data_IF_892800402911
#
_entry.id   IF_892800402911
#
_cell.length_a   1.000
_cell.length_b   1.000
_cell.length_c   1.000
_cell.angle_alpha   90.00
_cell.angle_beta   90.00
_cell.angle_gamma   90.00
#
_symmetry.space_group_name_H-M   'P 1'
#
loop_
_entity.id
_entity.type
_entity.pdbx_description
1 polymer ?
#
# COMPACT_ATOMS: atom_id res chain seq x y z
N UNK A 1 -16.09 -16.73 51.80
CA UNK A 1 -15.16 -15.32 50.83
C UNK A 1 -15.07 -15.10 49.45
N UNK A 2 -16.81 -14.98 48.72
CA UNK A 2 -16.60 -15.18 47.42
C UNK A 2 -16.02 -14.13 46.45
N UNK A 3 -14.55 -14.30 46.10
CA UNK A 3 -14.03 -13.62 45.18
C UNK A 3 -14.89 -12.85 43.58
N UNK A 4 -15.08 -11.65 43.94
CA UNK A 4 -16.21 -11.39 43.05
C UNK A 4 -15.20 -11.04 41.36
N UNK A 5 -15.26 -12.34 40.65
CA UNK A 5 -14.48 -12.12 39.40
C UNK A 5 -14.77 -11.36 38.56
N UNK A 6 -15.87 -10.08 38.64
CA UNK A 6 -16.06 -9.20 38.15
C UNK A 6 -15.40 -7.68 38.34
N UNK A 7 -14.46 -7.81 39.71
CA UNK A 7 -13.40 -6.89 40.22
C UNK A 7 -12.49 -6.58 39.11
N UNK A 8 -11.78 -7.53 39.02
CA UNK A 8 -10.68 -7.51 37.77
C UNK A 8 -10.91 -7.19 36.61
N UNK A 9 -11.99 -7.15 35.99
CA UNK A 9 -12.49 -6.63 34.73
C UNK A 9 -12.34 -5.27 34.90
N UNK A 10 -12.65 -4.61 36.04
CA UNK A 10 -12.76 -2.88 35.77
C UNK A 10 -11.63 -2.00 35.71
N UNK A 11 -10.59 -2.65 35.77
CA UNK A 11 -9.03 -2.11 35.35
C UNK A 11 -9.01 -2.04 33.82
N UNK A 12 -9.50 -2.77 33.15
CA UNK A 12 -9.03 -2.54 31.49
C UNK A 12 -9.89 -1.93 30.90
N UNK A 13 -11.32 -0.68 31.12
CA UNK A 13 -12.34 0.09 30.25
C UNK A 13 -11.26 1.46 30.45
N UNK A 14 -10.97 1.91 29.40
CA UNK A 14 -10.44 3.17 29.31
C UNK A 14 -12.06 3.97 29.03
N UNK A 15 -12.42 5.30 29.84
CA UNK A 15 -13.26 5.87 29.63
C UNK A 15 -12.82 7.15 28.46
N UNK A 16 -13.37 6.52 27.17
CA UNK A 16 -12.91 8.15 26.02
C UNK A 16 -14.04 8.83 25.88
N UNK A 17 -13.98 10.33 25.56
CA UNK A 17 -15.06 11.17 25.37
C UNK A 17 -15.38 10.71 23.68
N UNK A 18 -16.16 10.46 23.53
CA UNK A 18 -16.67 10.48 21.92
C UNK A 18 -17.08 11.81 21.38
N UNK A 19 -16.50 12.34 20.75
CA UNK A 19 -17.11 14.12 20.57
C UNK A 19 -18.24 13.66 19.01
N UNK A 20 -18.54 12.85 18.84
CA UNK A 20 -20.11 12.67 17.80
C UNK A 20 -20.99 12.05 18.76
N UNK A 21 -21.22 11.10 19.84
CA UNK A 21 -22.33 10.80 20.61
C UNK A 21 -22.55 11.87 21.31
N UNK A 22 -21.53 12.57 22.29
CA UNK A 22 -21.75 13.52 23.36
C UNK A 22 -21.51 12.26 24.66
N UNK A 23 -21.03 10.87 24.35
CA UNK A 23 -21.11 10.10 25.65
C UNK A 23 -19.81 9.62 25.37
N UNK A 24 -19.56 9.10 26.94
CA UNK A 24 -18.18 8.25 27.20
C UNK A 24 -18.42 7.10 26.23
N UNK A 25 -17.76 6.61 26.07
CA UNK A 25 -17.63 5.27 25.27
C UNK A 25 -16.31 4.58 26.21
N UNK A 26 -17.27 3.03 27.18
CA UNK A 26 -16.17 2.09 27.54
C UNK A 26 -15.52 1.33 26.60
N UNK A 27 -14.15 2.26 26.33
CA UNK A 27 -13.00 1.21 25.27
C UNK A 27 -12.92 0.16 25.55
N UNK A 28 -12.73 -0.89 25.29
CA UNK A 28 -11.87 -2.06 25.38
C UNK A 28 -10.81 -2.63 24.53
N UNK A 29 -9.46 -2.63 24.89
CA UNK A 29 -8.56 -2.60 24.13
C UNK A 29 -8.33 -3.88 23.80
N UNK A 30 -8.94 -5.29 23.86
CA UNK A 30 -9.37 -6.53 23.33
C UNK A 30 -9.89 -6.11 22.16
N UNK A 31 -10.89 -5.07 21.74
CA UNK A 31 -11.50 -4.63 20.65
C UNK A 31 -10.97 -3.85 19.81
N UNK A 32 -9.75 -3.03 20.66
CA UNK A 32 -8.83 -2.33 19.90
C UNK A 32 -7.94 -3.36 18.90
N UNK A 33 -7.19 -3.86 20.01
CA UNK A 33 -6.66 -4.97 19.10
C UNK A 33 -6.72 -6.23 17.87
N UNK A 34 -8.29 -6.25 17.79
CA UNK A 34 -8.38 -7.38 16.96
C UNK A 34 -9.05 -6.92 15.56
N UNK A 35 -9.75 -5.47 15.77
CA UNK A 35 -10.09 -4.32 14.66
C UNK A 35 -8.58 -3.69 13.81
N UNK A 36 -7.66 -3.40 14.83
CA UNK A 36 -5.85 -3.33 14.15
C UNK A 36 -6.09 -4.27 13.51
N UNK A 37 -5.56 -5.71 13.75
CA UNK A 37 -4.99 -6.73 13.14
C UNK A 37 -6.25 -7.07 12.04
N UNK A 38 -7.15 -6.74 12.40
CA UNK A 38 -8.22 -7.00 10.82
C UNK A 38 -7.95 -5.40 9.98
N UNK A 39 -7.82 -4.66 10.50
CA UNK A 39 -6.94 -3.58 9.48
C UNK A 39 -5.75 -3.73 8.96
N UNK A 40 -5.05 -4.54 9.66
CA UNK A 40 -3.55 -5.18 8.85
C UNK A 40 -3.90 -5.62 7.73
N UNK A 41 -4.69 -6.99 7.76
CA UNK A 41 -5.08 -7.46 6.81
C UNK A 41 -5.68 -6.59 5.37
N UNK A 42 -6.02 -5.68 5.49
CA UNK A 42 -6.76 -4.68 4.21
C UNK A 42 -5.80 -4.65 3.17
N UNK A 43 -4.16 -4.56 3.55
CA UNK A 43 -3.23 -3.89 2.43
C UNK A 43 -1.95 -4.52 2.82
N UNK A 44 -1.93 -5.62 3.78
CA UNK A 44 -0.31 -5.93 4.38
C UNK A 44 0.44 -7.22 2.80
N UNK A 45 -0.97 -8.25 2.14
CA UNK A 45 -0.29 -7.97 1.14
C UNK A 45 0.32 -7.68 -0.03
N UNK A 46 -0.23 -6.89 -0.30
CA UNK A 46 -0.12 -5.78 -1.70
C UNK A 46 1.08 -5.08 -1.10
N UNK A 47 0.96 -4.27 0.04
CA UNK A 47 2.09 -3.70 0.44
C UNK A 47 3.74 -4.71 0.31
N UNK A 48 3.30 -5.71 1.27
CA UNK A 48 4.34 -7.02 0.68
C UNK A 48 4.99 -7.07 -0.17
N UNK A 49 4.12 -7.78 -1.29
CA UNK A 49 4.89 -7.42 -2.69
C UNK A 49 5.36 -5.90 -3.48
N UNK A 50 5.23 -5.22 -2.80
CA UNK A 50 6.06 -3.81 -3.15
C UNK A 50 7.26 -3.67 -2.42
N UNK A 51 7.49 -4.17 -0.84
CA UNK A 51 8.41 -4.25 -0.47
C UNK A 51 9.32 -5.20 -0.82
N UNK A 52 9.16 -6.21 -1.72
CA UNK A 52 10.16 -7.18 -2.08
C UNK A 52 10.74 -7.42 -3.19
N UNK A 53 10.06 -6.36 -3.97
CA UNK A 53 10.03 -5.97 -5.83
C UNK A 53 12.02 -6.36 -5.65
N UNK A 54 13.18 -5.19 -5.37
CA UNK A 54 14.57 -4.97 -5.12
C UNK A 54 14.83 -6.79 -4.59
N UNK A 55 14.24 -7.78 -4.32
CA UNK A 55 15.18 -8.51 -4.24
C UNK A 55 14.50 -9.70 -5.46
N UNK A 56 13.03 -9.64 -5.81
CA UNK A 56 12.42 -9.93 -6.93
C UNK A 56 12.55 -9.99 -7.96
N UNK A 57 13.31 -8.77 -8.38
CA UNK A 57 13.72 -8.17 -9.37
C UNK A 57 15.31 -9.05 -10.20
N UNK A 58 15.67 -9.82 -8.87
CA UNK A 58 16.84 -10.24 -9.13
C UNK A 58 16.96 -11.55 -9.65
N UNK A 59 15.65 -12.21 -9.74
CA UNK A 59 15.85 -13.66 -9.95
C UNK A 59 14.66 -13.87 -11.07
N UNK A 60 13.53 -13.02 -11.27
CA UNK A 60 12.64 -12.66 -12.14
C UNK A 60 13.21 -12.95 -13.70
N UNK A 61 12.42 -13.47 -14.47
CA UNK A 61 12.78 -13.12 -16.00
C UNK A 61 12.66 -12.02 -16.37
N UNK A 62 11.73 -11.16 -15.91
CA UNK A 62 10.97 -9.64 -16.06
C UNK A 62 12.39 -8.90 -15.78
N UNK A 63 13.34 -9.43 -14.65
CA UNK A 63 14.17 -8.65 -14.77
C UNK A 63 13.45 -6.39 -14.35
N UNK A 64 14.24 -5.65 -14.57
CA UNK A 64 13.78 -4.57 -14.21
C UNK A 64 12.34 -3.80 -14.77
N UNK A 65 12.07 -4.67 -15.62
CA UNK A 65 10.25 -4.71 -15.89
C UNK A 65 9.48 -5.24 -15.10
N UNK A 66 9.37 -6.01 -14.11
CA UNK A 66 8.77 -6.45 -13.18
C UNK A 66 7.82 -6.23 -12.50
N UNK A 67 8.41 -4.50 -11.79
CA UNK A 67 7.40 -3.77 -10.77
C UNK A 67 6.10 -3.51 -12.02
N UNK A 68 6.28 -3.38 -13.41
CA UNK A 68 5.25 -2.54 -13.90
C UNK A 68 4.31 -3.82 -14.60
N UNK A 69 4.99 -4.91 -14.50
CA UNK A 69 3.54 -5.94 -14.45
C UNK A 69 2.83 -6.22 -13.17
N UNK A 70 3.93 -6.04 -12.36
CA UNK A 70 2.91 -6.23 -10.83
C UNK A 70 2.41 -5.06 -10.88
N UNK A 71 2.00 -3.64 -11.13
CA UNK A 71 1.50 -2.80 -10.96
C UNK A 71 0.23 -2.57 -12.21
N UNK A 72 0.29 -3.56 -12.96
CA UNK A 72 -0.78 -3.98 -14.16
C UNK A 72 -1.94 -4.86 -13.30
N UNK A 73 -1.03 -5.94 -12.53
CA UNK A 73 -2.14 -7.03 -11.75
C UNK A 73 -2.81 -6.42 -10.95
N UNK A 74 -1.94 -5.77 -10.40
CA UNK A 74 -2.78 -4.70 -9.03
C UNK A 74 -4.01 -4.24 -9.24
N UNK A 75 -3.63 -3.11 -10.53
CA UNK A 75 -4.40 -2.48 -10.75
C UNK A 75 -5.71 -2.95 -11.05
N UNK A 76 -5.96 -4.12 -12.40
CA UNK A 76 -6.53 -5.03 -12.38
C UNK A 76 -7.63 -5.51 -11.21
N UNK A 77 -6.83 -5.99 -9.92
CA UNK A 77 -7.47 -6.06 -8.84
C UNK A 77 -8.66 -5.21 -8.74
N UNK A 78 -9.01 -4.11 -8.92
CA UNK A 78 -10.04 -3.00 -8.87
C UNK A 78 -11.18 -3.65 -9.73
N UNK A 79 -11.12 -4.50 -10.25
CA UNK A 79 -12.19 -4.97 -10.75
C UNK A 79 -13.26 -5.16 -9.34
N UNK A 80 -12.42 -6.09 -8.13
CA UNK A 80 -13.17 -7.02 -6.72
C UNK A 80 -14.20 -5.95 -6.17
N UNK A 81 -13.47 -4.36 -6.04
CA UNK A 81 -14.76 -3.40 -5.64
C UNK A 81 -16.54 -3.46 -6.53
N UNK A 82 -15.90 -3.25 -7.76
CA UNK A 82 -16.68 -2.46 -9.10
C UNK A 82 -17.88 -3.63 -9.22
N UNK A 83 -16.75 -5.45 -8.96
CA UNK A 83 -18.03 -6.92 -9.24
C UNK A 83 -18.93 -6.60 -7.51
N UNK A 84 -18.19 -6.18 -6.54
CA UNK A 84 -18.86 -6.27 -5.95
C UNK A 84 -20.19 -4.99 -5.43
N UNK A 85 -19.87 -3.96 -6.11
CA UNK A 85 -20.50 -3.28 -5.96
C UNK A 85 -22.37 -3.33 -6.72
N UNK A 86 -21.39 -3.93 -8.10
CA UNK A 86 -22.89 -4.66 -8.78
C UNK A 86 -23.68 -5.69 -8.05
N UNK A 87 -23.00 -6.37 -7.37
CA UNK A 87 -23.43 -7.36 -6.46
C UNK A 87 -24.65 -6.88 -5.25
N UNK A 88 -24.07 -5.96 -4.90
CA UNK A 88 -24.57 -5.45 -3.52
C UNK A 88 -25.67 -5.29 -4.12
N UNK A 89 -25.81 -4.22 -5.33
CA UNK A 89 -26.78 -3.83 -5.73
C UNK A 89 -28.51 -5.04 -6.36
N UNK A 90 -27.52 -6.05 -6.38
CA UNK A 90 -29.09 -6.72 -6.33
C UNK A 90 -29.26 -7.89 -5.51
N UNK A 91 -28.37 -8.18 -4.44
CA UNK A 91 -28.36 -9.36 -3.38
C UNK A 91 -28.45 -8.40 -1.76
N UNK A 92 -28.15 -7.16 -2.32
CA UNK A 92 -28.50 -6.34 -0.86
C UNK A 92 -27.04 -6.30 -0.09
N UNK A 93 -26.90 -6.31 1.45
CA UNK A 93 -26.24 -7.05 2.18
C UNK A 93 -25.83 -8.05 2.52
N UNK A 94 -27.14 -9.04 2.51
CA UNK A 94 -26.60 -10.55 2.70
C UNK A 94 -25.60 -11.48 2.59
N UNK A 95 -24.95 -11.02 1.74
CA UNK A 95 -23.65 -11.73 1.46
C UNK A 95 -22.49 -11.37 2.02
N UNK A 96 -22.69 -10.21 2.65
CA UNK A 96 -20.78 -9.22 2.96
C UNK A 96 -20.58 -10.45 4.55
N UNK A 97 -20.85 -10.77 4.97
CA UNK A 97 -19.81 -11.86 5.97
C UNK A 97 -19.59 -12.95 5.28
N UNK A 98 -20.19 -14.28 4.32
CA UNK A 98 -19.42 -14.84 4.18
C UNK A 98 -18.53 -13.94 2.83
N UNK A 99 -18.43 -13.24 2.00
CA UNK A 99 -17.56 -12.48 1.07
C UNK A 99 -16.48 -12.21 1.83
N UNK A 100 -16.42 -11.42 2.77
CA UNK A 100 -15.48 -11.21 3.82
C UNK A 100 -14.55 -12.52 4.14
N UNK A 101 -15.18 -13.43 4.98
CA UNK A 101 -14.28 -14.67 4.78
C UNK A 101 -13.70 -14.86 3.87
N UNK A 102 -14.41 -15.17 2.71
CA UNK A 102 -14.28 -16.00 1.53
C UNK A 102 -12.74 -15.13 0.88
N UNK A 103 -13.33 -13.87 1.26
CA UNK A 103 -11.29 -13.09 0.65
C UNK A 103 -10.32 -12.66 1.10
N UNK A 104 -10.30 -12.95 2.80
CA UNK A 104 -9.87 -13.24 3.87
C UNK A 104 -8.85 -15.10 4.05
N UNK A 105 -9.70 -16.20 3.02
CA UNK A 105 -9.43 -17.22 3.37
C UNK A 105 -8.20 -17.37 1.80
N UNK A 106 -9.13 -16.51 0.65
CA UNK A 106 -8.38 -16.45 -0.70
C UNK A 106 -6.95 -15.81 -0.26
N UNK A 107 -6.91 -14.82 0.50
CA UNK A 107 -5.93 -14.01 0.88
C UNK A 107 -4.55 -14.55 1.10
N UNK A 108 -4.29 -15.59 2.70
CA UNK A 108 -4.08 -16.48 3.31
C UNK A 108 -3.58 -17.76 2.11
N UNK A 109 -4.32 -18.40 1.54
CA UNK A 109 -4.57 -19.28 0.29
C UNK A 109 -3.18 -18.42 -0.77
N UNK A 110 -3.67 -17.57 -1.25
CA UNK A 110 -2.47 -16.65 -2.17
C UNK A 110 -1.02 -16.36 -1.28
N UNK A 111 -1.00 -16.06 -0.55
CA UNK A 111 0.19 -15.78 0.17
C UNK A 111 1.11 -17.20 0.62
N UNK A 112 0.60 -18.09 1.34
CA UNK A 112 1.42 -19.25 1.25
C UNK A 112 1.76 -19.78 -0.05
N UNK A 113 0.78 -19.72 -1.24
CA UNK A 113 1.35 -19.84 -2.59
C UNK A 113 2.40 -19.02 -3.06
N UNK A 114 2.06 -17.85 -2.34
CA UNK A 114 3.34 -16.88 -3.22
C UNK A 114 4.44 -17.52 -2.19
N UNK A 115 4.49 -17.96 -1.52
CA UNK A 115 6.04 -18.30 -0.58
C UNK A 115 6.90 -19.27 -0.98
N UNK A 116 6.04 -20.12 -1.91
CA UNK A 116 6.39 -21.30 -2.38
C UNK A 116 6.70 -21.19 -3.81
N UNK A 117 5.83 -20.56 -4.69
CA UNK A 117 6.08 -20.83 -5.98
C UNK A 117 6.27 -19.13 -6.63
N UNK A 118 6.94 -18.27 -5.56
CA UNK A 118 6.91 -16.95 -6.42
C UNK A 118 8.44 -17.17 -7.59
N UNK A 119 9.05 -17.97 -7.60
CA UNK A 119 10.15 -18.61 -8.02
C UNK A 119 9.96 -19.32 -9.51
N UNK A 120 8.61 -19.86 -9.85
CA UNK A 120 8.51 -20.38 -10.86
C UNK A 120 8.17 -19.72 -12.26
N UNK A 121 8.70 -19.74 -13.05
CA UNK A 121 8.84 -19.05 -14.25
C UNK A 121 8.04 -19.77 -15.14
N UNK A 122 7.29 -19.75 -16.20
CA UNK A 122 6.57 -20.37 -17.15
C UNK A 122 6.88 -19.54 -18.46
N UNK A 123 6.05 -20.35 -19.46
CA UNK A 123 6.77 -19.80 -21.07
C UNK A 123 5.45 -19.32 -21.98
N UNK A 124 5.79 -17.73 -22.12
CA UNK A 124 4.89 -17.36 -23.17
C UNK A 124 5.46 -16.49 -24.25
N UNK A 125 4.68 -17.08 -25.34
CA UNK A 125 5.63 -16.64 -26.71
C UNK A 125 6.71 -17.05 -26.79
N UNK A 126 7.40 -18.05 -26.29
CA UNK A 126 9.00 -18.49 -26.28
C UNK A 126 9.86 -17.17 -25.41
N UNK A 127 9.35 -16.81 -24.79
CA UNK A 127 10.05 -16.13 -23.77
C UNK A 127 9.48 -16.91 -22.28
N UNK A 128 10.60 -16.54 -20.94
CA UNK A 128 10.18 -16.56 -19.81
C UNK A 128 9.46 -15.78 -18.97
N UNK A 129 8.71 -16.06 -18.41
CA UNK A 129 7.92 -14.84 -17.89
C UNK A 129 7.06 -15.98 -16.08
N UNK A 130 7.39 -14.71 -15.35
CA UNK A 130 6.61 -14.90 -13.79
C UNK A 130 5.23 -14.86 -13.86
N UNK A 131 4.79 -16.26 -14.83
CA UNK A 131 3.29 -16.31 -14.60
C UNK A 131 2.71 -16.18 -13.44
N UNK A 132 3.36 -17.31 -12.43
CA UNK A 132 2.93 -17.96 -11.02
C UNK A 132 2.85 -16.77 -10.21
N UNK A 133 3.93 -16.03 -10.06
CA UNK A 133 4.05 -14.63 -9.74
C UNK A 133 2.88 -13.20 -10.01
N UNK A 134 2.46 -13.49 -11.04
CA UNK A 134 1.79 -12.55 -11.52
C UNK A 134 -0.22 -12.86 -11.31
N UNK A 135 -0.18 -14.07 -11.59
CA UNK A 135 -1.57 -15.03 -10.70
C UNK A 135 -1.79 -14.24 -9.34
N UNK A 136 -0.80 -14.52 -8.89
CA UNK A 136 -1.22 -14.53 -7.16
C UNK A 136 -0.78 -13.17 -6.89
N UNK A 137 -0.06 -12.22 -7.43
CA UNK A 137 -0.46 -10.60 -7.40
C UNK A 137 -1.65 -10.46 -7.70
N UNK A 138 -2.34 -10.86 -8.64
CA UNK A 138 -3.49 -9.86 -9.24
C UNK A 138 -4.72 -10.49 -7.57
N UNK A 139 -4.55 -12.02 -7.56
CA UNK A 139 -5.30 -12.66 -6.30
C UNK A 139 -5.20 -11.95 -4.88
N UNK A 140 -4.01 -11.78 -4.78
CA UNK A 140 -3.15 -10.52 -3.57
C UNK A 140 -3.99 -9.61 -3.81
N UNK A 141 -3.66 -8.73 -4.88
CA UNK A 141 -4.66 -7.31 -5.11
C UNK A 141 -6.04 -7.31 -5.46
N UNK A 142 -6.76 -8.82 -5.39
CA UNK A 142 -8.20 -8.51 -5.55
C UNK A 142 -8.73 -8.37 -3.98
N UNK A 143 -8.06 -9.05 -3.19
CA UNK A 143 -8.29 -9.12 -1.56
C UNK A 143 -8.01 -8.11 -1.52
N UNK A 144 -6.80 -7.17 -0.89
CA UNK A 144 -6.56 -5.80 -0.84
C UNK A 144 -7.75 -4.33 -1.39
N UNK A 145 -8.01 -4.80 -2.58
CA UNK A 145 -8.64 -3.60 -3.44
C UNK A 145 -10.18 -3.90 -2.74
N UNK A 146 -10.64 -5.26 -2.90
CA UNK A 146 -11.85 -5.42 -2.36
C UNK A 146 -12.46 -5.46 -0.59
N UNK A 147 -11.31 -5.20 -0.04
CA UNK A 147 -11.45 -5.03 1.55
C UNK A 147 -11.91 -3.59 2.08
N UNK A 148 -11.50 -2.53 1.33
CA UNK A 148 -11.86 -1.49 1.55
C UNK A 148 -13.62 -1.01 1.02
N UNK A 149 -14.16 -2.08 0.58
CA UNK A 149 -15.60 -2.15 0.60
C UNK A 149 -16.49 -3.04 1.26
N UNK A 150 -15.56 -3.90 1.94
CA UNK A 150 -15.94 -5.05 2.77
C UNK A 150 -15.95 -4.80 4.12
N UNK A 151 -14.74 -4.75 4.68
CA UNK A 151 -14.18 -4.14 5.44
C UNK A 151 -14.77 -3.38 6.88
N UNK A 152 -14.81 -2.19 6.26
CA UNK A 152 -15.51 -1.00 6.73
C UNK A 152 -16.93 -1.60 7.42
N UNK A 153 -17.40 -2.12 6.05
CA UNK A 153 -19.41 -2.26 6.71
C UNK A 153 -19.05 -2.85 7.70
N UNK A 154 -18.17 -4.03 7.52
CA UNK A 154 -18.35 -4.86 8.34
C UNK A 154 -18.13 -4.22 9.84
N UNK A 155 -17.39 -3.28 10.04
CA UNK A 155 -17.57 -2.69 11.68
C UNK A 155 -18.73 -1.36 11.60
N UNK A 156 -19.12 -1.05 10.93
CA UNK A 156 -20.73 -0.40 11.24
C UNK A 156 -21.29 -0.58 12.45
N UNK A 157 -21.38 -1.99 12.34
CA UNK A 157 -21.90 -2.12 13.77
C UNK A 157 -21.33 -1.94 15.39
N UNK A 158 -19.80 -1.65 15.40
CA UNK A 158 -18.95 -1.26 16.36
C UNK A 158 -19.27 0.72 16.50
N UNK A 159 -18.92 0.78 17.99
CA UNK A 159 -18.13 2.20 18.03
C UNK A 159 -17.31 2.76 16.68
N UNK A 160 -17.60 4.13 16.35
CA UNK A 160 -16.64 4.58 15.69
C UNK A 160 -15.36 4.65 15.75
N UNK A 161 -14.73 4.68 17.48
CA UNK A 161 -13.44 4.62 17.85
C UNK A 161 -13.27 3.48 17.03
N UNK A 162 -13.70 2.03 16.97
CA UNK A 162 -13.52 0.76 16.65
C UNK A 162 -12.70 0.77 14.82
N UNK A 163 -13.44 2.11 14.24
CA UNK A 163 -13.23 1.84 12.98
C UNK A 163 -12.10 2.90 12.58
N UNK A 164 -11.67 3.83 13.96
CA UNK A 164 -10.66 4.50 14.04
C UNK A 164 -9.11 3.85 14.13
N UNK A 165 -9.45 2.82 14.90
CA UNK A 165 -8.20 1.64 15.22
C UNK A 165 -8.25 0.61 14.15
N UNK A 166 -9.16 0.49 13.15
CA UNK A 166 -8.86 0.11 12.23
C UNK A 166 -8.26 0.21 11.11
N UNK A 167 -8.62 1.72 10.68
CA UNK A 167 -7.82 2.87 9.88
C UNK A 167 -6.46 3.09 10.94
N UNK A 168 -5.65 2.56 11.73
CA UNK A 168 -4.63 2.57 12.65
C UNK A 168 -4.07 1.61 11.73
N UNK A 169 -4.87 0.28 12.02
CA UNK A 169 -4.40 -0.94 11.54
C UNK A 169 -3.95 -1.25 10.30
N UNK A 170 -5.03 -0.05 9.16
CA UNK A 170 -4.66 -0.28 7.60
C UNK A 170 -2.92 0.02 7.25
N UNK A 171 -2.85 1.36 8.32
CA UNK A 171 -1.27 1.95 8.12
C UNK A 171 -0.28 1.83 8.78
N UNK A 172 -0.46 0.52 9.40
CA UNK A 172 0.36 -0.21 10.07
C UNK A 172 0.76 -1.65 8.77
N UNK A 173 0.11 -1.86 8.06
CA UNK A 173 -0.07 -2.99 7.10
C UNK A 173 1.11 -2.26 6.17
N UNK A 174 1.55 -1.29 6.11
CA UNK A 174 2.79 -0.65 5.38
C UNK A 174 3.71 -1.01 5.70
N UNK A 175 4.29 -0.51 7.61
CA UNK A 175 5.14 -0.23 8.28
C UNK A 175 5.93 -1.52 8.39
N UNK A 176 5.10 -2.91 8.50
CA UNK A 176 5.28 -4.15 9.12
C UNK A 176 6.03 -5.01 8.30
N UNK A 177 5.99 -4.89 6.91
CA UNK A 177 6.42 -5.74 5.81
C UNK A 177 7.70 -4.96 5.35
N UNK A 178 8.17 -3.65 5.39
CA UNK A 178 9.35 -2.92 5.32
C UNK A 178 10.15 -3.06 6.21
N UNK A 179 9.59 -2.82 7.56
CA UNK A 179 10.39 -3.05 8.65
C UNK A 179 11.24 -4.70 8.85
N UNK A 180 10.33 -5.35 8.38
CA UNK A 180 10.66 -6.69 8.57
C UNK A 180 11.64 -7.26 6.67
N UNK A 181 11.44 -6.27 5.97
CA UNK A 181 12.07 -6.15 4.18
C UNK A 181 13.82 -5.29 4.82
N UNK A 182 13.61 -4.50 5.47
CA UNK A 182 15.14 -3.86 6.16
C UNK A 182 15.72 -4.93 6.83
N UNK A 183 15.19 -5.39 7.66
CA UNK A 183 16.27 -6.75 8.97
C UNK A 183 16.57 -7.79 7.97
N UNK A 184 15.74 -8.12 6.92
CA UNK A 184 15.74 -9.50 5.69
C UNK A 184 17.32 -8.71 5.25
N UNK A 185 17.21 -7.20 4.76
CA UNK A 185 18.56 -6.47 3.98
C UNK A 185 18.67 -6.70 2.95
N UNK A 186 19.22 -7.09 1.71
CA UNK A 186 19.45 -7.25 0.73
C UNK A 186 20.47 -7.72 -0.28
N UNK A 187 20.80 -8.68 -1.07
CA UNK A 187 22.00 -9.04 -1.91
C UNK A 187 22.07 -8.13 -2.88
N UNK A 188 23.56 -8.02 -2.72
CA UNK A 188 24.09 -7.41 -3.82
C UNK A 188 25.25 -7.86 -5.24
N UNK A 189 25.38 -8.16 -5.90
CA UNK A 189 26.17 -8.52 -6.91
C UNK A 189 26.92 -7.61 -7.01
N UNK A 190 28.33 -7.68 -6.66
CA UNK A 190 29.37 -7.12 -6.75
C UNK A 190 30.93 -7.48 -7.93
N UNK A 191 31.18 -6.62 -8.82
CA UNK A 191 32.31 -7.54 -9.73
C UNK A 191 33.71 -7.03 -9.49
N UNK A 192 34.33 -7.78 -9.00
CA UNK A 192 35.82 -7.30 -8.58
C UNK A 192 36.49 -7.95 -9.87
N UNK A 193 37.28 -7.02 -10.62
CA UNK A 193 38.59 -7.61 -11.47
C UNK A 193 39.41 -8.43 -10.89
N UNK A 194 39.37 -9.69 -10.69
CA UNK A 194 40.68 -10.45 -10.37
C UNK A 194 41.66 -10.80 -11.68
N UNK A 195 42.84 -11.10 -11.18
CA UNK A 195 43.67 -11.51 -12.01
C UNK A 195 43.87 -12.98 -12.08
N UNK A 196 43.63 -14.14 -13.05
CA UNK A 196 44.29 -15.30 -12.75
C UNK A 196 44.70 -16.05 -13.92
N UNK A 197 45.97 -16.70 -13.69
CA UNK A 197 46.57 -17.08 -14.46
C UNK A 197 47.17 -16.17 -15.96
N UNK A 198 47.08 -14.63 -15.63
CA UNK A 198 47.52 -13.67 -16.85
C UNK A 198 46.23 -13.11 -17.17
N UNK A 199 45.40 -13.80 -17.11
CA UNK A 199 43.69 -13.37 -17.70
C UNK A 199 43.42 -12.40 -16.61
N UNK A 200 42.41 -11.38 -17.04
CA UNK A 200 41.66 -10.57 -16.44
C UNK A 200 40.14 -10.62 -16.17
N UNK A 201 40.17 -11.16 -15.14
CA UNK A 201 38.76 -12.00 -15.08
C UNK A 201 37.65 -11.43 -14.00
N UNK A 202 36.66 -11.33 -14.34
CA UNK A 202 35.40 -10.23 -13.80
C UNK A 202 34.72 -11.24 -12.92
N UNK A 203 35.12 -11.65 -11.54
CA UNK A 203 34.60 -12.17 -10.76
C UNK A 203 33.39 -11.47 -10.06
N UNK A 204 32.37 -12.21 -9.99
CA UNK A 204 30.94 -11.67 -9.62
C UNK A 204 30.71 -12.38 -8.23
N UNK A 205 30.89 -11.21 -6.97
CA UNK A 205 30.90 -12.10 -5.75
C UNK A 205 29.73 -11.28 -5.38
N UNK A 206 28.44 -12.33 -5.20
CA UNK A 206 27.16 -12.09 -4.92
C UNK A 206 27.10 -12.45 -3.51
N UNK A 207 26.33 -11.45 -2.70
CA UNK A 207 25.82 -11.28 -1.60
C UNK A 207 24.40 -11.96 -1.39
N UNK A 208 24.05 -12.52 -0.13
CA UNK A 208 22.31 -12.92 -0.47
C UNK A 208 21.99 -12.15 1.25
N UNK A 209 20.74 -11.87 0.81
CA UNK A 209 19.89 -11.55 1.75
C UNK A 209 19.58 -12.28 2.72
N UNK A 210 19.55 -11.55 4.48
CA UNK A 210 19.94 -13.19 5.36
C UNK A 210 18.28 -13.98 5.74
N UNK A 211 17.52 -14.03 4.72
CA UNK A 211 16.85 -14.93 4.64
C UNK A 211 15.83 -14.18 2.67
N UNK A 212 15.22 -15.88 2.74
CA UNK A 212 14.75 -15.82 1.73
C UNK A 212 13.25 -14.85 1.74
N UNK A 213 13.03 -14.52 0.03
CA UNK A 213 11.31 -14.37 0.15
C UNK A 213 10.32 -15.00 0.11
N UNK A 214 10.59 -16.34 0.47
CA UNK A 214 9.96 -17.14 0.44
C UNK A 214 9.39 -17.29 1.78
N UNK A 215 10.60 -17.36 3.08
CA UNK A 215 10.21 -17.19 4.30
C UNK A 215 9.61 -15.75 4.87
N UNK A 216 9.99 -14.65 4.24
CA UNK A 216 9.34 -13.08 4.04
C UNK A 216 7.12 -13.40 4.02
N UNK A 217 6.84 -14.68 2.65
CA UNK A 217 5.69 -14.12 2.30
C UNK A 217 5.29 -15.26 3.27
N UNK A 218 6.14 -15.72 4.08
CA UNK A 218 5.29 -16.98 5.40
C UNK A 218 4.84 -16.43 6.85
N UNK A 219 6.28 -15.38 6.60
CA UNK A 219 5.63 -14.42 8.12
C UNK A 219 4.32 -13.54 7.85
N UNK A 220 4.34 -12.95 6.21
CA UNK A 220 3.08 -12.62 6.22
C UNK A 220 2.13 -12.85 6.37
N UNK A 221 2.03 -14.23 5.17
CA UNK A 221 0.89 -15.33 6.01
C UNK A 221 0.85 -15.52 7.23
N UNK A 222 1.48 -15.69 8.35
CA UNK A 222 0.83 -15.62 9.63
C UNK A 222 0.51 -14.52 10.09
N UNK A 223 0.79 -13.20 9.77
CA UNK A 223 0.23 -12.20 10.05
C UNK A 223 -1.56 -12.30 9.30
N UNK A 224 -1.59 -12.86 8.37
CA UNK A 224 -2.80 -12.84 7.39
C UNK A 224 -3.72 -13.45 8.00
N UNK A 225 -3.20 -14.49 8.74
CA UNK A 225 -4.08 -15.80 9.79
C UNK A 225 -4.41 -15.12 10.73
N UNK A 226 -3.49 -14.07 11.38
CA UNK A 226 -4.00 -13.76 12.62
C UNK A 226 -5.21 -12.53 12.59
N UNK A 227 -5.14 -11.72 11.68
CA UNK A 227 -6.12 -10.91 10.47
C UNK A 227 -7.55 -11.55 10.36
N UNK A 228 -7.65 -12.54 9.94
CA UNK A 228 -8.47 -13.89 9.80
C UNK A 228 -9.00 -14.01 10.87
N UNK A 229 -8.12 -14.77 12.31
CA UNK A 229 -8.67 -15.03 13.63
C UNK A 229 -9.38 -13.74 14.11
N UNK A 230 -8.89 -12.72 13.79
CA UNK A 230 -9.49 -11.20 14.51
C UNK A 230 -10.60 -11.12 13.94
N UNK A 231 -11.06 -11.31 12.57
CA UNK A 231 -12.36 -10.80 12.58
C UNK A 231 -13.37 -11.91 12.75
N UNK A 232 -12.90 -13.67 12.41
CA UNK A 232 -13.75 -14.64 13.35
C UNK A 232 -13.84 -14.15 14.42
N UNK A 233 -13.17 -13.86 15.57
CA UNK A 233 -13.44 -12.96 16.91
C UNK A 233 -14.52 -12.34 17.31
N UNK A 234 -14.41 -11.29 15.83
CA UNK A 234 -14.84 -9.73 15.72
C UNK A 234 -16.77 -10.18 15.59
N UNK A 235 -16.50 -11.40 14.73
CA UNK A 235 -17.53 -11.74 14.60
C UNK A 235 -18.52 -12.70 15.09
N UNK A 236 -18.14 -13.33 15.38
CA UNK A 236 -18.53 -14.95 16.09
C UNK A 236 -18.55 -14.82 17.53
N UNK A 237 -17.42 -14.20 18.25
CA UNK A 237 -17.35 -14.16 20.16
C UNK A 237 -18.88 -13.77 20.69
N UNK A 238 -19.37 -13.98 21.01
CA UNK A 238 -20.33 -13.51 22.39
C UNK A 238 -20.05 -12.43 22.81
N UNK A 239 -18.49 -12.32 23.59
CA UNK A 239 -18.39 -11.07 24.11
C UNK A 239 -17.97 -10.13 22.89
N UNK A 240 -18.26 -9.76 21.77
CA UNK A 240 -18.25 -9.36 20.71
C UNK A 240 -19.01 -8.87 20.53
N UNK A 241 -20.22 -9.81 19.90
CA UNK A 241 -21.92 -9.36 19.71
C UNK A 241 -22.41 -8.33 20.81
N UNK A 242 -21.84 -8.47 22.12
CA UNK A 242 -22.78 -7.90 23.42
C UNK A 242 -21.92 -6.68 23.04
N UNK A 243 -21.14 -6.09 22.34
CA UNK A 243 -20.32 -4.55 22.24
C UNK A 243 -21.53 -4.06 20.94
N UNK A 244 -22.00 -4.59 19.91
CA UNK A 244 -22.26 -4.05 18.70
C UNK A 244 -23.40 -3.20 19.18
N UNK A 245 -23.47 -1.91 18.63
CA UNK A 245 -24.51 -1.07 18.67
C UNK A 245 -25.69 -1.46 18.05
N UNK A 246 -27.02 -1.15 19.01
CA UNK A 246 -28.50 -1.99 18.54
C UNK A 246 -28.59 -0.05 18.03
N UNK A 247 -28.82 0.59 16.82
CA UNK A 247 -29.22 1.44 16.84
C UNK A 247 -29.11 1.99 15.25
N UNK A 248 -31.09 2.08 14.69
CA UNK A 248 -31.06 2.82 13.51
C UNK A 248 -30.27 4.18 12.87
N UNK A 249 -29.86 3.91 12.01
CA UNK A 249 -28.86 5.29 11.60
C UNK A 249 -30.32 5.87 10.42
N UNK A 250 -30.61 6.97 11.36
CA UNK A 250 -31.33 8.31 10.57
C UNK A 250 -30.25 9.48 10.36
N UNK A 251 -29.47 9.50 9.09
CA UNK A 251 -28.83 10.54 8.57
C UNK A 251 -29.86 11.85 8.56
N UNK A 252 -29.48 13.31 9.27
CA UNK A 252 -30.30 14.08 9.09
C UNK A 252 -28.79 15.34 8.38
N UNK A 253 -29.57 15.75 7.09
CA UNK A 253 -28.97 16.18 6.28
C UNK A 253 -29.54 17.75 6.41
N UNK A 254 -28.46 18.75 6.95
CA UNK A 254 -28.51 20.08 6.66
C UNK A 254 -27.79 20.74 5.54
N UNK A 255 -28.94 21.58 4.90
CA UNK A 255 -28.79 22.02 3.31
C UNK A 255 -28.63 23.70 3.74
N UNK A 256 -27.06 23.76 3.13
CA UNK A 256 -27.46 25.57 3.29
C UNK A 256 -26.49 25.79 1.88
N UNK A 257 -27.58 27.10 0.61
CA UNK A 257 -27.30 26.89 -0.09
C UNK A 257 -26.40 28.00 -1.01
N UNK A 258 -25.98 28.65 -0.31
CA UNK A 258 -25.58 30.02 -0.36
C UNK A 258 -23.79 30.49 -1.07
N UNK A 259 -23.20 28.65 -0.18
CA UNK A 259 -21.77 29.25 -0.49
C UNK A 259 -21.38 28.26 -1.66
N UNK A 260 -22.39 27.60 -2.42
CA UNK A 260 -22.00 26.43 -3.34
C UNK A 260 -21.12 26.97 -4.76
N UNK A 261 -20.68 27.85 -5.17
CA UNK A 261 -20.37 28.32 -6.32
C UNK A 261 -18.84 28.36 -6.51
N UNK A 262 -18.54 28.99 -5.71
CA UNK A 262 -16.97 29.19 -5.33
C UNK A 262 -16.12 27.76 -4.66
N UNK A 263 -17.02 27.04 -3.86
CA UNK A 263 -16.21 25.80 -3.75
C UNK A 263 -16.15 24.77 -4.89
N UNK A 264 -17.29 25.01 -5.88
CA UNK A 264 -17.37 23.76 -6.88
C UNK A 264 -15.54 24.00 -8.00
N UNK A 265 -15.19 25.23 -8.42
CA UNK A 265 -13.70 25.21 -8.98
C UNK A 265 -13.12 24.90 -8.50
N UNK A 266 -12.72 24.90 -6.71
CA UNK A 266 -11.68 24.54 -5.55
C UNK A 266 -12.05 22.90 -5.74
N UNK A 267 -13.21 22.33 -5.82
CA UNK A 267 -13.29 20.80 -5.35
C UNK A 267 -12.93 20.13 -6.91
N UNK A 268 -13.21 20.90 -7.54
CA UNK A 268 -12.82 20.31 -9.01
C UNK A 268 -10.87 20.27 -9.33
N UNK A 269 -10.58 21.51 -9.04
CA UNK A 269 -9.02 21.44 -8.40
C UNK A 269 -8.46 20.50 -7.83
N UNK A 270 -8.48 20.62 -6.66
CA UNK A 270 -8.33 19.24 -5.59
C UNK A 270 -8.68 18.11 -6.19
N UNK A 271 -9.53 17.49 -6.95
CA UNK A 271 -9.68 16.19 -7.25
C UNK A 271 -8.39 15.96 -8.57
N UNK A 272 -8.74 17.19 -9.45
CA UNK A 272 -7.63 17.37 -10.56
C UNK A 272 -6.41 17.08 -9.88
N UNK A 273 -5.78 17.51 -8.80
CA UNK A 273 -4.25 17.41 -8.02
C UNK A 273 -4.45 15.95 -7.54
N UNK A 274 -5.52 15.76 -6.96
CA UNK A 274 -5.71 13.85 -6.76
C UNK A 274 -5.11 13.13 -7.45
N UNK A 275 -6.15 13.52 -8.81
CA UNK A 275 -5.78 12.18 -10.30
C UNK A 275 -4.25 12.40 -10.69
N UNK A 276 -3.97 13.29 -10.33
CA UNK A 276 -1.91 13.91 -11.10
C UNK A 276 -1.52 12.93 -9.79
N UNK A 277 -1.77 12.81 -8.28
CA UNK A 277 -0.89 12.74 -6.97
C UNK A 277 -0.89 11.34 -7.69
N UNK A 278 -2.33 10.59 -7.54
CA UNK A 278 -2.48 9.25 -7.84
C UNK A 278 -1.77 8.28 -8.58
N UNK A 279 -1.84 9.03 -9.70
CA UNK A 279 -1.54 8.61 -11.25
C UNK A 279 -0.10 8.69 -11.34
N UNK A 280 0.56 9.17 -10.09
CA UNK A 280 2.63 8.81 -10.26
C UNK A 280 2.56 7.94 -9.04
N UNK A 281 1.93 8.38 -7.78
CA UNK A 281 2.18 7.48 -6.53
C UNK A 281 1.87 6.03 -6.72
N UNK A 282 0.70 5.73 -7.13
CA UNK A 282 0.05 4.63 -7.55
C UNK A 282 0.24 3.21 -8.34
N UNK A 283 0.60 4.36 -9.72
CA UNK A 283 0.51 3.54 -11.40
C UNK A 283 2.32 3.45 -11.61
N UNK A 284 2.17 4.84 -12.19
CA UNK A 284 3.41 5.20 -12.44
C UNK A 284 4.64 5.20 -12.32
N UNK A 285 4.87 5.80 -11.36
CA UNK A 285 6.35 5.71 -10.10
C UNK A 285 6.81 4.09 -9.68
N UNK A 286 5.96 3.51 -9.23
CA UNK A 286 6.64 2.01 -9.12
C UNK A 286 6.22 1.28 -10.12
N UNK A 287 5.44 1.40 -11.15
CA UNK A 287 6.06 0.52 -12.28
C UNK A 287 7.75 0.95 -12.77
N UNK A 288 8.23 2.21 -12.52
CA UNK A 288 9.54 2.79 -12.99
C UNK A 288 10.34 2.92 -11.86
N UNK A 289 10.07 2.64 -11.00
CA UNK A 289 10.67 2.41 -9.65
C UNK A 289 12.33 1.71 -9.80
N UNK A 290 12.34 0.46 -10.75
CA UNK A 290 13.53 -0.35 -10.80
C UNK A 290 14.33 0.49 -11.85
N UNK A 291 13.89 1.32 -12.55
CA UNK A 291 14.90 2.13 -13.44
C UNK A 291 15.67 3.39 -12.52
N UNK A 292 14.56 4.29 -12.16
CA UNK A 292 14.98 5.03 -11.39
C UNK A 292 16.70 4.86 -10.12
N UNK A 293 16.06 3.95 -9.55
CA UNK A 293 16.64 3.37 -8.04
C UNK A 293 17.78 2.41 -8.27
N UNK A 294 18.02 1.71 -9.48
CA UNK A 294 18.51 0.37 -9.63
C UNK A 294 20.67 1.07 -10.39
N UNK A 295 20.35 2.28 -11.17
CA UNK A 295 21.34 2.59 -11.29
C UNK A 295 22.28 3.10 -10.60
N UNK A 296 21.75 3.31 -9.11
CA UNK A 296 22.53 3.44 -7.61
C UNK A 296 22.78 2.27 -6.83
N UNK A 297 22.16 1.13 -7.66
CA UNK A 297 22.59 0.24 -6.82
C UNK A 297 20.91 -0.97 -6.35
N UNK A 298 21.49 -1.88 -6.00
CA UNK A 298 20.21 -2.24 -5.65
C UNK A 298 19.88 -1.66 -3.43
N UNK A 299 20.96 -1.75 -2.72
CA UNK A 299 20.68 -1.02 -1.53
C UNK A 299 19.93 0.40 -2.17
N UNK A 300 20.03 1.22 -3.03
CA UNK A 300 19.08 2.28 -3.30
C UNK A 300 17.60 2.15 -3.00
N UNK A 301 17.68 0.71 -4.00
CA UNK A 301 16.28 0.62 -4.38
C UNK A 301 15.62 -0.12 -3.29
N UNK A 302 16.04 -0.88 -2.34
CA UNK A 302 15.91 -1.31 -1.37
C UNK A 302 15.37 -0.36 -0.30
N UNK A 303 15.73 0.80 0.29
CA UNK A 303 15.84 1.59 1.16
C UNK A 303 14.87 2.61 0.59
N UNK A 304 14.46 3.04 -0.63
CA UNK A 304 13.52 4.03 -1.06
C UNK A 304 12.71 3.69 -1.09
N UNK A 305 11.99 1.93 -1.64
CA UNK A 305 11.10 0.98 -1.17
C UNK A 305 10.41 0.99 -0.01
N UNK A 306 11.33 0.43 1.27
CA UNK A 306 10.87 0.70 2.51
C UNK A 306 10.61 1.45 3.63
N UNK A 307 11.79 2.85 3.37
CA UNK A 307 11.35 3.99 3.69
C UNK A 307 10.18 4.58 3.65
N UNK A 308 10.17 4.50 2.15
CA UNK A 308 9.07 5.54 1.54
C UNK A 308 7.82 4.72 2.04
N UNK A 309 6.90 3.50 1.87
CA UNK A 309 6.64 2.76 2.37
C UNK A 309 6.25 3.02 4.08
N UNK A 310 7.47 3.22 5.03
CA UNK A 310 7.29 3.62 6.07
C UNK A 310 7.02 5.32 6.21
N UNK A 311 7.31 6.14 5.56
CA UNK A 311 6.73 7.30 5.64
C UNK A 311 5.36 7.95 5.63
N UNK A 312 4.65 7.21 4.72
CA UNK A 312 3.42 7.02 5.00
C UNK A 312 2.36 7.18 6.29
N UNK A 313 2.53 6.44 6.96
CA UNK A 313 1.74 6.16 8.57
C UNK A 313 2.44 7.64 9.79
N UNK A 314 4.13 7.76 8.97
CA UNK A 314 4.67 9.16 9.51
C UNK A 314 4.05 10.21 9.45
N UNK A 315 3.76 10.70 7.61
CA UNK A 315 2.86 11.75 7.40
C UNK A 315 1.60 11.75 7.64
N UNK A 316 0.56 10.81 7.84
CA UNK A 316 -0.23 10.81 8.58
C UNK A 316 -0.07 11.09 9.98
N UNK A 317 0.45 11.09 10.81
CA UNK A 317 0.66 11.26 12.36
C UNK A 317 1.14 12.68 11.97
N UNK A 318 1.73 13.09 11.63
CA UNK A 318 2.49 14.95 10.95
C UNK A 318 0.96 15.45 11.17
N UNK A 319 -0.06 14.98 9.79
CA UNK A 319 -1.64 15.62 9.51
C UNK A 319 -2.45 15.44 10.68
N UNK A 320 -2.10 14.50 12.06
CA UNK A 320 -3.39 14.88 12.86
C UNK A 320 -2.73 16.37 14.16
N UNK A 321 -1.74 16.74 13.58
CA UNK A 321 -0.74 17.81 14.88
C UNK A 321 -0.91 19.08 13.75
N UNK A 322 -1.22 18.72 12.39
CA UNK A 322 -0.85 19.84 11.44
C UNK A 322 -2.61 20.31 10.93
N UNK A 323 -2.54 21.52 10.63
CA UNK A 323 -3.88 22.18 9.97
C UNK A 323 -4.03 21.66 8.51
N UNK A 324 -4.39 20.07 7.97
CA UNK A 324 -4.53 19.74 7.12
C UNK A 324 -5.48 19.98 6.02
N UNK A 325 -6.27 21.22 6.43
CA UNK A 325 -7.39 21.82 5.63
C UNK A 325 -6.79 23.02 5.06
N UNK A 326 -5.29 23.46 5.23
CA UNK A 326 -4.65 24.45 4.44
C UNK A 326 -4.53 24.34 3.61
N UNK A 327 -4.80 25.15 2.58
CA UNK A 327 -4.49 25.13 1.30
C UNK A 327 -3.22 25.37 0.72
N UNK A 328 -2.62 26.70 1.34
CA UNK A 328 -1.13 27.02 1.28
C UNK A 328 -0.29 25.35 1.43
N UNK A 329 -0.55 24.64 2.68
CA UNK A 329 -0.08 24.03 2.99
C UNK A 329 0.32 22.56 1.65
N UNK A 330 -1.51 22.62 1.65
CA UNK A 330 -1.26 21.58 0.24
C UNK A 330 -0.83 22.08 -0.70
N UNK A 331 -0.41 23.04 -1.62
CA UNK A 331 0.42 23.28 -2.56
C UNK A 331 1.58 23.58 -2.74
N UNK A 332 2.10 23.89 -1.36
CA UNK A 332 3.55 23.76 -0.83
C UNK A 332 3.61 22.21 -1.11
N UNK A 333 3.45 21.18 -0.60
CA UNK A 333 3.54 19.97 -0.61
C UNK A 333 3.76 19.71 -2.25
N UNK A 334 2.77 20.04 -3.01
CA UNK A 334 2.24 19.46 -4.19
C UNK A 334 3.66 20.31 -4.93
N UNK A 335 4.20 21.51 -4.77
CA UNK A 335 5.49 21.99 -5.74
C UNK A 335 6.34 20.58 -5.21
N UNK A 336 6.74 20.34 -3.88
CA UNK A 336 7.73 19.78 -3.07
C UNK A 336 7.47 18.25 -4.25
N UNK A 337 6.32 17.98 -4.50
CA UNK A 337 5.90 16.52 -4.78
C UNK A 337 6.28 16.52 -6.36
N UNK A 338 5.77 17.38 -7.00
CA UNK A 338 5.97 17.91 -8.75
C UNK A 338 8.11 17.90 -8.56
N UNK A 339 8.88 18.85 -7.98
CA UNK A 339 10.19 18.50 -8.05
C UNK A 339 10.56 16.89 -7.94
N UNK A 340 9.96 16.29 -6.87
CA UNK A 340 10.59 14.98 -6.63
C UNK A 340 10.19 13.96 -8.17
N UNK A 341 8.68 13.92 -8.42
CA UNK A 341 8.34 13.80 -9.88
C UNK A 341 9.06 14.12 -10.79
N UNK A 342 9.95 15.09 -11.42
CA UNK A 342 10.90 15.31 -12.18
C UNK A 342 11.90 14.68 -12.37
N UNK A 343 12.46 14.70 -10.71
CA UNK A 343 13.52 14.13 -10.81
C UNK A 343 13.68 12.51 -10.55
N UNK A 344 12.68 11.90 -10.19
CA UNK A 344 12.81 10.77 -10.07
C UNK A 344 12.33 9.96 -12.14
N UNK A 345 11.52 10.82 -12.45
CA UNK A 345 11.33 10.54 -14.40
C UNK A 345 12.69 10.71 -14.83
N UNK A 346 13.20 12.05 -14.60
CA UNK A 346 14.67 11.88 -15.24
C UNK A 346 15.48 10.73 -15.04
N UNK A 347 15.82 10.72 -13.68
CA UNK A 347 16.45 8.92 -13.27
C UNK A 347 16.00 8.17 -13.83
N UNK A 348 15.25 7.89 -14.16
CA UNK A 348 14.62 6.50 -14.95
C UNK A 348 14.74 6.87 -16.17
N UNK A 349 14.32 8.11 -16.80
CA UNK A 349 14.31 8.10 -18.74
C UNK A 349 16.29 7.93 -19.02
N UNK A 350 16.97 8.34 -18.10
CA UNK A 350 18.64 8.88 -18.21
C UNK A 350 19.49 7.51 -17.89
N UNK A 351 18.84 6.80 -17.36
CA UNK A 351 19.24 4.86 -17.14
C UNK A 351 19.76 4.61 -18.39
N UNK A 352 20.67 3.73 -18.04
CA UNK A 352 21.93 3.80 -17.01
C UNK A 352 22.78 4.74 -16.30
N UNK A 353 22.76 5.65 -17.22
CA UNK A 353 23.90 6.75 -17.23
C UNK A 353 23.25 8.00 -16.22
N UNK A 354 22.34 7.47 -15.32
CA UNK A 354 21.17 8.67 -14.40
C UNK A 354 22.57 9.51 -13.70
N UNK A 355 22.32 10.83 -13.48
CA UNK A 355 23.39 11.98 -12.25
C UNK A 355 23.78 11.10 -11.60
N UNK A 356 25.03 11.68 -11.49
CA UNK A 356 25.69 11.01 -10.13
C UNK A 356 25.51 9.62 -9.81
N UNK A 357 25.23 8.79 -10.89
CA UNK A 357 25.50 7.53 -10.88
C UNK A 357 26.99 7.14 -10.31
N UNK A 358 27.14 5.74 -9.66
CA UNK A 358 28.20 5.22 -8.70
C UNK A 358 28.89 5.78 -7.96
N UNK A 359 27.61 6.99 -7.14
CA UNK A 359 27.76 8.11 -6.23
C UNK A 359 26.87 7.62 -4.86
N UNK A 360 27.75 7.45 -3.81
CA UNK A 360 27.23 7.41 -2.36
C UNK A 360 25.99 8.76 -2.04
N UNK A 361 26.56 10.00 -2.62
CA UNK A 361 26.18 11.04 -2.77
C UNK A 361 24.33 11.16 -3.84
N UNK A 362 24.55 10.41 -5.16
CA UNK A 362 23.43 10.14 -5.62
C UNK A 362 22.75 8.85 -5.49
N UNK A 363 23.11 8.10 -4.42
CA UNK A 363 22.35 7.10 -3.65
C UNK A 363 21.35 7.38 -2.53
N UNK A 364 22.16 8.44 -2.16
CA UNK A 364 21.56 8.92 -1.20
C UNK A 364 20.02 9.65 -1.70
N UNK A 365 20.53 10.96 -2.41
CA UNK A 365 19.49 11.67 -2.71
C UNK A 365 18.34 11.15 -3.67
N UNK A 366 18.55 9.88 -4.27
CA UNK A 366 17.64 8.67 -5.16
C UNK A 366 16.48 8.66 -4.10
N UNK A 367 17.10 8.02 -3.18
CA UNK A 367 16.06 7.57 -1.45
C UNK A 367 15.42 8.62 -1.15
N UNK A 368 16.28 9.93 -0.41
CA UNK A 368 15.48 10.92 0.01
C UNK A 368 14.36 11.67 -1.13
N UNK A 369 14.53 11.62 -2.07
CA UNK A 369 13.45 12.15 -3.14
C UNK A 369 12.16 11.09 -3.44
N UNK A 370 12.54 9.71 -3.39
CA UNK A 370 11.33 8.80 -3.06
C UNK A 370 10.39 8.63 -1.77
N UNK A 371 11.76 8.97 -0.77
CA UNK A 371 10.81 8.89 0.40
C UNK A 371 10.45 10.59 0.84
N UNK A 372 10.58 11.48 0.50
CA UNK A 372 9.80 12.72 0.52
C UNK A 372 8.62 13.01 -0.61
N UNK A 373 8.90 12.38 -1.99
CA UNK A 373 7.70 12.00 -2.55
C UNK A 373 6.59 11.63 -2.01
N UNK A 374 6.64 10.29 -1.73
CA UNK A 374 5.14 9.77 -0.62
C UNK A 374 4.81 10.07 0.64
N UNK A 375 5.65 9.89 1.79
CA UNK A 375 5.60 11.35 2.58
C UNK A 375 4.46 12.27 2.51
N UNK A 376 5.10 13.19 1.57
CA UNK A 376 4.12 14.68 0.69
C UNK A 376 3.16 14.15 -0.19
N UNK A 377 2.97 13.39 -0.62
CA UNK A 377 2.00 12.57 -1.91
C UNK A 377 0.69 12.47 -0.29
N UNK A 378 1.08 11.51 0.61
CA UNK A 378 0.28 10.77 1.48
C UNK A 378 -0.49 12.11 2.84
N UNK A 379 0.60 12.75 2.88
CA UNK A 379 -0.26 14.02 3.50
C UNK A 379 -1.61 14.67 3.06
N UNK A 380 -0.67 15.07 1.36
CA UNK A 380 -2.22 15.97 0.42
C UNK A 380 -3.23 15.11 -0.18
N UNK A 381 -2.96 13.73 0.25
CA UNK A 381 -4.27 12.59 -0.18
C UNK A 381 -5.22 12.74 1.11
N UNK A 382 -4.47 12.73 2.23
CA UNK A 382 -5.04 12.65 3.38
C UNK A 382 -5.94 14.03 3.55
N UNK A 383 -4.97 15.30 3.33
CA UNK A 383 -6.16 16.52 3.40
C UNK A 383 -7.02 16.59 2.33
N UNK A 384 -7.11 16.43 0.87
CA UNK A 384 -7.89 16.34 0.28
C UNK A 384 -8.97 15.60 0.38
N UNK A 385 -9.12 14.22 0.84
CA UNK A 385 -9.94 13.32 1.55
C UNK A 385 -11.05 14.19 2.74
N UNK A 386 -9.78 14.49 3.56
CA UNK A 386 -10.41 15.83 4.54
C UNK A 386 -11.76 16.99 4.19
N UNK A 387 -11.05 17.54 3.03
CA UNK A 387 -11.66 18.33 2.58
C UNK A 387 -12.89 18.04 1.89
N UNK A 388 -13.04 17.00 1.22
CA UNK A 388 -14.00 16.61 -0.02
C UNK A 388 -15.34 16.16 1.25
N UNK A 389 -14.50 14.91 2.31
CA UNK A 389 -15.79 14.30 3.41
C UNK A 389 -16.43 15.36 4.15
N UNK A 390 -16.18 17.06 4.17
CA UNK A 390 -17.10 17.71 4.93
C UNK A 390 -18.17 17.83 3.42
N UNK A 391 -18.39 18.06 2.68
CA UNK A 391 -19.09 18.12 1.65
C UNK A 391 -20.13 17.15 1.36
N UNK A 392 -19.94 16.37 2.03
CA UNK A 392 -20.63 14.96 1.94
C UNK A 392 -20.79 13.86 0.78
N UNK A 393 -21.29 12.79 0.70
CA UNK A 393 -21.19 11.29 0.15
C UNK A 393 -20.48 11.51 -1.23
N UNK A 394 -21.34 12.28 -1.82
CA UNK A 394 -20.86 11.94 -3.43
C UNK A 394 -20.05 12.45 -4.18
N UNK A 395 -19.08 14.01 -3.21
CA UNK A 395 -17.32 13.90 -3.29
C UNK A 395 -16.27 12.60 -2.74
N UNK A 396 -17.11 11.96 -1.81
CA UNK A 396 -16.02 11.30 -1.23
C UNK A 396 -15.50 9.63 -1.92
N UNK A 397 -17.27 9.88 -3.10
CA UNK A 397 -17.71 8.80 -3.74
C UNK A 397 -16.29 9.24 -5.35
N UNK A 398 -16.36 10.46 -5.71
CA UNK A 398 -15.74 11.08 -6.37
C UNK A 398 -13.82 10.93 -6.35
N UNK A 399 -13.74 10.97 -4.77
CA UNK A 399 -12.59 10.76 -4.91
C UNK A 399 -11.89 9.54 -4.33
N UNK A 400 -12.72 8.49 -4.89
CA UNK A 400 -12.25 7.03 -4.75
C UNK A 400 -12.28 6.56 -6.23
N UNK A 401 -13.28 7.26 -7.63
CA UNK A 401 -13.14 7.01 -8.69
C UNK A 401 -11.87 7.71 -9.57
N UNK A 402 -11.43 9.14 -9.12
CA UNK A 402 -10.56 9.43 -9.15
C UNK A 402 -9.24 8.80 -8.96
N UNK A 403 -9.11 8.39 -7.75
CA UNK A 403 -7.84 7.25 -7.35
C UNK A 403 -7.66 6.11 -8.19
N UNK A 404 -8.88 5.44 -8.20
CA UNK A 404 -9.09 4.27 -9.13
C UNK A 404 -8.34 4.24 -10.62
N UNK A 405 -9.36 5.79 -11.33
CA UNK A 405 -8.46 6.33 -12.86
C UNK A 405 -7.49 6.36 -13.24
N UNK A 406 -6.86 7.38 -11.68
CA UNK A 406 -5.62 8.12 -11.98
C UNK A 406 -4.48 6.73 -11.78
N UNK A 407 -4.81 5.60 -10.70
CA UNK A 407 -3.75 4.77 -10.62
C UNK A 407 -3.53 3.95 -11.89
N UNK A 408 -4.93 3.59 -12.57
CA UNK A 408 -5.01 2.48 -13.89
C UNK A 408 -4.14 3.03 -14.97
N UNK A 409 -4.62 4.53 -15.52
CA UNK A 409 -3.52 5.23 -16.09
C UNK A 409 -2.49 5.33 -16.22
N UNK A 410 -1.85 5.59 -15.05
CA UNK A 410 -0.25 5.25 -14.57
C UNK A 410 0.24 4.25 -14.16
N UNK A 411 0.06 3.14 -14.39
CA UNK A 411 0.08 2.03 -14.83
C UNK A 411 0.66 1.71 -15.91
N UNK A 412 -0.74 1.70 -16.43
CA UNK A 412 -0.89 1.38 -18.35
C UNK A 412 0.17 2.04 -19.01
N UNK A 413 0.44 3.34 -18.62
CA UNK A 413 1.35 4.54 -19.03
C UNK A 413 2.53 3.96 -18.61
N UNK A 414 3.13 3.30 -17.84
CA UNK A 414 4.24 2.67 -16.94
C UNK A 414 4.82 1.56 -17.59
N UNK A 415 3.76 0.81 -17.91
CA UNK A 415 3.65 -1.02 -19.04
C UNK A 415 4.06 -0.62 -20.15
N UNK A 416 3.56 0.47 -20.74
CA UNK A 416 3.25 1.22 -22.23
C UNK A 416 4.91 1.26 -22.47
N UNK A 417 5.29 2.22 -21.33
CA UNK A 417 6.55 3.15 -21.55
C UNK A 417 7.62 1.99 -21.80
N UNK A 418 8.05 1.18 -20.84
CA UNK A 418 8.48 0.08 -20.05
C UNK A 418 8.59 -1.46 -21.61
N UNK A 419 7.56 -1.80 -21.90
CA UNK A 419 7.42 -2.72 -22.16
C UNK A 419 6.99 -2.87 -23.72
N UNK A 420 6.37 -1.75 -24.04
CA UNK A 420 6.09 -1.55 -25.24
C UNK A 420 6.96 -0.36 -26.17
N UNK A 421 6.98 0.53 -25.78
CA UNK A 421 8.21 1.62 -26.38
C UNK A 421 8.88 1.60 -26.17
N UNK A 422 9.91 0.58 -25.20
CA UNK A 422 11.16 -0.02 -24.73
C UNK A 422 12.04 1.24 -24.24
N UNK A 423 11.47 2.58 -23.95
CA UNK A 423 12.07 3.62 -23.76
C UNK A 423 13.46 3.74 -22.54
N UNK A 424 13.14 2.85 -21.61
CA UNK A 424 13.79 2.59 -20.51
C UNK A 424 14.81 1.66 -20.73
N UNK A 425 16.08 1.74 -20.56
CA UNK A 425 17.31 0.63 -20.90
C UNK A 425 17.36 0.30 -19.22
N UNK A 426 17.75 -0.90 -18.90
CA UNK A 426 18.13 -1.80 -17.88
C UNK A 426 19.60 -1.85 -17.87
N UNK A 427 20.27 -1.94 -16.88
CA UNK A 427 22.01 -1.86 -16.65
C UNK A 427 22.24 -3.47 -16.61
N UNK A 428 22.74 -3.93 -16.98
CA UNK A 428 23.76 -5.31 -17.01
C UNK A 428 25.31 -5.09 -15.75
N UNK A 429 24.59 -4.81 -14.72
CA UNK A 429 26.29 -5.39 -13.96
C UNK A 429 27.49 -6.12 -14.71
N UNK A 430 28.64 -5.33 -14.76
CA UNK A 430 29.29 -6.47 -15.31
C UNK A 430 29.42 -6.63 -16.80
N UNK A 431 28.59 -5.88 -17.47
CA UNK A 431 29.02 -5.93 -18.90
C UNK A 431 30.38 -5.10 -19.70
N UNK A 432 30.60 -3.57 -18.64
CA UNK A 432 31.23 -3.37 -19.05
C UNK A 432 32.88 -2.72 -18.48
N UNK A 433 33.22 -3.17 -17.00
CA UNK A 433 33.98 -3.68 -16.18
C UNK A 433 35.26 -4.75 -16.94
#
# INVERSE_FOLDING_TARGET
MKVDENTYLKHKRMKVYSLETNSIVERKWFLDLLTCMFGVGSWILVNSLYTQLPLLVQSAPEGWNLPSYISIAIQIGNLGPLLYSLWRKKYGNRFDRPLTIFILMLGIISVFLMAMFYNISGEIFGQPHSIVLCILTFTMALVGCTSSVLFIPSLSNYSDIYLVTYMVGEGISGFVPSLIAIVQGIGTTTCNTVIRNGQTIIDKSITNAYFSSGLFFTIIGMIMCGSTVSYLCLEYSPTCKKEKIQTKSESVEVHNSNITKVNNHLNKLLLAILGVIVFFANGLLPSIQSYSCLPYGYMAYHLATNLSNIANPIACFIAYYTNRTSKHVIFILCSVCLISIIYMLMTAFTSPTSPLYNTNTGAILIVFMWVLFFGCASYVKLSIAAILRNEGNRRLFHYGCITQIGSALGALIGFYLINVAQLLKSYEPCKNV
#
